data_IF_718299838011
#
_entry.id   IF_718299838011
#
_cell.length_a   1.000
_cell.length_b   1.000
_cell.length_c   1.000
_cell.angle_alpha   90.00
_cell.angle_beta   90.00
_cell.angle_gamma   90.00
#
_symmetry.space_group_name_H-M   'P 1'
#
loop_
_entity.id
_entity.type
_entity.pdbx_description
1 polymer ?
#
# COMPACT_ATOMS: atom_id res chain seq x y z
N UNK A 1 0.74 -10.32 -12.88
CA UNK A 1 0.17 -9.23 -12.30
C UNK A 1 -0.59 -8.97 -10.72
N UNK A 2 -0.70 -7.85 -10.79
CA UNK A 2 -1.57 -7.27 -9.54
C UNK A 2 -3.02 -6.99 -10.21
N UNK A 3 -4.16 -7.70 -9.53
CA UNK A 3 -5.54 -7.56 -9.97
C UNK A 3 -5.55 -5.66 -9.42
N UNK A 4 -6.24 -5.08 -10.19
CA UNK A 4 -6.65 -3.98 -10.40
C UNK A 4 -8.24 -4.36 -10.49
N UNK A 5 -9.07 -2.83 -10.49
CA UNK A 5 -11.18 -2.45 -10.73
C UNK A 5 -10.86 -2.67 -12.09
N UNK A 6 -10.19 -2.82 -13.02
CA UNK A 6 -10.41 -3.18 -14.51
C UNK A 6 -10.60 -4.93 -14.82
N UNK A 7 -10.07 -5.48 -13.77
CA UNK A 7 -10.54 -6.81 -13.69
C UNK A 7 -11.68 -7.74 -13.63
N UNK A 8 -11.81 -8.86 -14.08
CA UNK A 8 -13.54 -8.90 -13.19
C UNK A 8 -13.58 -9.69 -12.25
N UNK A 9 -14.37 -9.72 -11.66
CA UNK A 9 -14.69 -10.05 -10.07
C UNK A 9 -14.89 -11.38 -10.10
N UNK A 10 -15.55 -12.45 -10.89
CA UNK A 10 -15.40 -13.85 -11.00
C UNK A 10 -14.22 -14.66 -11.02
N UNK A 11 -13.81 -15.58 -10.18
CA UNK A 11 -12.17 -15.94 -9.89
C UNK A 11 -12.69 -17.30 -11.12
N UNK A 12 -13.69 -17.86 -11.67
CA UNK A 12 -13.98 -18.63 -12.23
C UNK A 12 -13.35 -18.23 -13.89
N UNK A 13 -13.62 -16.71 -14.15
CA UNK A 13 -13.64 -15.77 -15.23
C UNK A 13 -12.13 -15.79 -15.66
N UNK A 14 -11.32 -15.19 -14.03
CA UNK A 14 -9.72 -14.74 -14.19
C UNK A 14 -9.16 -16.18 -14.26
N UNK A 15 -9.13 -16.93 -13.79
CA UNK A 15 -8.82 -18.26 -13.81
C UNK A 15 -8.36 -18.80 -15.38
N UNK A 16 -9.45 -18.87 -15.33
CA UNK A 16 -9.58 -19.20 -17.40
C UNK A 16 -8.70 -18.37 -18.15
N UNK A 17 -9.26 -16.94 -18.19
CA UNK A 17 -8.43 -16.11 -18.47
C UNK A 17 -6.93 -16.12 -18.64
N UNK A 18 -7.03 -15.85 -17.53
CA UNK A 18 -5.24 -15.69 -16.79
C UNK A 18 -4.34 -17.21 -17.39
N UNK A 19 -4.91 -18.53 -17.26
CA UNK A 19 -4.35 -19.26 -18.05
C UNK A 19 -4.56 -19.59 -19.42
N UNK A 20 -5.16 -18.67 -20.20
CA UNK A 20 -5.11 -19.24 -21.49
C UNK A 20 -3.95 -17.89 -21.89
N UNK A 21 -3.27 -16.93 -20.96
CA UNK A 21 -2.28 -15.60 -21.61
C UNK A 21 -0.95 -15.79 -20.64
N UNK A 22 -0.73 -17.76 -19.63
CA UNK A 22 0.16 -17.55 -19.31
C UNK A 22 0.59 -16.93 -18.32
N UNK A 23 -0.53 -16.18 -17.52
CA UNK A 23 -0.27 -14.79 -16.37
C UNK A 23 -1.05 -15.67 -14.96
N UNK A 24 -0.06 -15.49 -13.80
CA UNK A 24 -0.66 -15.28 -12.26
C UNK A 24 -0.57 -14.24 -11.95
N UNK A 25 -1.67 -14.19 -11.08
CA UNK A 25 -2.18 -13.07 -10.31
C UNK A 25 -1.21 -13.59 -9.15
N UNK A 26 -0.60 -12.11 -8.41
CA UNK A 26 0.35 -12.11 -7.18
C UNK A 26 -0.64 -11.68 -6.15
N UNK A 27 -0.92 -10.45 -6.33
CA UNK A 27 -1.51 -9.86 -5.16
C UNK A 27 -3.34 -8.93 -5.88
N UNK A 28 -3.92 -8.27 -5.28
CA UNK A 28 -4.41 -7.26 -5.38
C UNK A 28 -4.53 -5.79 -4.03
N UNK A 29 -4.70 -4.73 -4.44
CA UNK A 29 -5.13 -3.68 -3.32
C UNK A 29 -6.56 -3.81 -2.37
N UNK A 30 -6.26 -3.77 -1.35
CA UNK A 30 -7.71 -3.61 -0.32
C UNK A 30 -6.92 -2.50 0.42
N UNK A 31 -7.74 -1.55 1.03
CA UNK A 31 -7.98 -0.27 2.22
C UNK A 31 -8.36 -0.86 2.90
N UNK A 32 -7.51 -0.32 4.19
CA UNK A 32 -8.10 -0.44 5.35
C UNK A 32 -8.19 0.97 5.80
N UNK A 33 -8.91 1.23 6.55
CA UNK A 33 -9.45 2.63 7.31
C UNK A 33 -9.87 2.12 9.47
N UNK A 34 -8.28 1.79 9.69
CA UNK A 34 -8.06 1.31 11.15
C UNK A 34 -8.14 2.93 11.82
N UNK A 35 -8.50 3.83 11.55
CA UNK A 35 -8.44 5.04 12.58
C UNK A 35 -9.75 5.65 12.25
N UNK A 36 -10.17 5.16 11.41
CA UNK A 36 -11.85 5.64 11.02
C UNK A 36 -12.89 4.73 11.14
N UNK A 37 -12.70 3.46 11.08
CA UNK A 37 -13.52 2.18 11.34
C UNK A 37 -13.35 1.29 12.10
N UNK A 38 -14.05 0.95 13.04
CA UNK A 38 -14.07 -0.26 13.60
C UNK A 38 -13.34 -1.47 13.35
N UNK A 39 -12.73 -2.43 14.08
CA UNK A 39 -11.67 -3.54 13.83
C UNK A 39 -12.59 -4.43 13.33
N UNK A 40 -13.45 -4.51 13.49
CA UNK A 40 -14.19 -5.58 13.17
C UNK A 40 -14.61 -5.54 11.88
N UNK A 41 -14.88 -4.60 11.13
CA UNK A 41 -15.13 -3.71 9.80
C UNK A 41 -14.31 -4.20 8.79
N UNK A 42 -13.00 -3.43 9.15
CA UNK A 42 -11.93 -3.74 8.28
C UNK A 42 -11.07 -5.17 8.29
N UNK A 43 -11.65 -5.81 9.12
CA UNK A 43 -11.03 -7.84 9.26
C UNK A 43 -12.45 -8.04 8.35
N UNK A 44 -13.67 -7.70 8.67
CA UNK A 44 -14.63 -8.55 7.55
C UNK A 44 -13.91 -8.67 6.00
N UNK A 45 -14.23 -7.00 5.74
CA UNK A 45 -13.67 -6.48 4.44
C UNK A 45 -12.32 -7.28 3.62
N UNK A 46 -11.23 -7.37 4.95
CA UNK A 46 -10.16 -7.92 4.87
C UNK A 46 -10.15 -9.32 4.36
N UNK A 47 -10.55 -10.33 5.37
CA UNK A 47 -11.23 -11.50 5.25
C UNK A 47 -11.94 -11.90 3.80
N UNK A 48 -12.66 -11.31 3.32
CA UNK A 48 -13.62 -11.48 1.92
C UNK A 48 -12.71 -11.05 0.77
N UNK A 49 -11.85 -10.11 1.38
CA UNK A 49 -10.72 -9.79 -0.22
C UNK A 49 -9.62 -11.39 -0.08
N UNK A 50 -8.84 -11.53 1.02
CA UNK A 50 -8.05 -12.96 1.28
C UNK A 50 -8.57 -13.59 0.32
N UNK A 51 -9.88 -13.85 0.95
CA UNK A 51 -10.52 -15.46 0.54
C UNK A 51 -10.78 -15.08 -1.31
N UNK A 52 -11.08 -13.78 -1.37
CA UNK A 52 -10.99 -13.69 -2.96
C UNK A 52 -9.67 -14.79 -3.77
N UNK A 53 -8.60 -13.32 -3.57
CA UNK A 53 -7.30 -13.52 -3.34
C UNK A 53 -6.77 -15.37 -3.77
N UNK A 54 -7.02 -16.21 -2.79
CA UNK A 54 -6.57 -17.17 -2.40
C UNK A 54 -7.88 -17.96 -3.58
N UNK A 55 -8.98 -17.76 -4.01
CA UNK A 55 -9.06 -18.43 -4.75
C UNK A 55 -9.07 -18.37 -6.53
N UNK A 56 -8.13 -17.29 -6.73
CA UNK A 56 -7.52 -17.09 -7.88
C UNK A 56 -5.69 -17.17 -7.65
N UNK A 57 -5.00 -17.86 -6.40
CA UNK A 57 -3.99 -18.56 -6.70
C UNK A 57 -3.54 -17.59 -5.96
N UNK A 58 -3.57 -16.09 -5.82
CA UNK A 58 -2.82 -15.42 -4.90
C UNK A 58 -2.20 -15.29 -3.41
N UNK A 59 -1.00 -14.92 -3.36
CA UNK A 59 -0.29 -15.67 -1.73
C UNK A 59 -0.19 -14.20 -1.21
N UNK A 60 -0.24 -13.51 -1.89
CA UNK A 60 -0.12 -11.78 -0.99
C UNK A 60 -1.05 -10.86 -1.23
N UNK A 61 -1.31 -10.24 0.04
CA UNK A 61 -2.61 -9.28 0.40
C UNK A 61 -1.28 -7.63 0.61
N UNK A 62 -1.89 -6.98 -0.54
CA UNK A 62 -1.28 -5.69 -1.00
C UNK A 62 -2.64 -4.88 0.21
N UNK A 63 -2.08 -4.20 1.48
CA UNK A 63 -2.87 -3.03 1.63
C UNK A 63 -1.85 -1.90 2.35
N UNK A 64 -2.89 -0.84 2.30
CA UNK A 64 -2.16 0.45 2.68
C UNK A 64 -3.76 0.98 3.59
N UNK A 65 -3.17 1.72 4.79
CA UNK A 65 -4.44 2.31 5.40
C UNK A 65 -4.47 3.74 4.92
N UNK A 66 -6.18 3.92 4.78
CA UNK A 66 -6.88 4.96 3.85
C UNK A 66 -7.25 5.83 5.21
N UNK A 67 -7.12 5.86 6.57
CA UNK A 67 -7.52 6.61 7.32
C UNK A 67 -7.23 8.25 7.04
N UNK A 68 -8.07 9.10 7.17
CA UNK A 68 -7.24 10.41 6.75
C UNK A 68 -6.43 10.69 5.77
N UNK A 69 -6.20 9.50 4.45
CA UNK A 69 -6.03 9.76 3.47
C UNK A 69 -6.29 11.34 1.98
N UNK A 70 -5.79 11.63 1.95
CA UNK A 70 -5.79 12.48 0.57
C UNK A 70 -5.64 12.60 -0.67
N UNK A 71 -5.07 10.97 -0.78
CA UNK A 71 -5.01 10.58 -2.09
C UNK A 71 -5.55 11.04 -3.17
N UNK A 72 -7.20 10.91 -2.86
CA UNK A 72 -8.48 10.99 -3.92
C UNK A 72 -8.49 12.21 -3.83
N UNK A 73 -8.47 13.33 -3.15
CA UNK A 73 -8.64 14.99 -3.16
C UNK A 73 -8.20 15.65 -4.27
N UNK A 74 -8.91 15.78 -5.20
CA UNK A 74 -8.37 16.54 -6.51
C UNK A 74 -7.74 18.12 -6.28
N UNK A 75 -8.63 18.66 -5.11
CA UNK A 75 -7.78 20.36 -4.80
C UNK A 75 -6.75 20.17 -3.77
N UNK A 76 -6.48 19.06 -2.97
CA UNK A 76 -5.52 19.30 -1.67
C UNK A 76 -4.29 18.78 -1.78
N UNK A 77 -3.49 19.94 -1.34
CA UNK A 77 -1.84 19.63 -1.80
C UNK A 77 -1.10 18.33 -0.89
N UNK A 78 -0.05 18.33 -1.74
CA UNK A 78 0.80 16.77 -0.67
C UNK A 78 0.82 17.12 0.35
N UNK A 79 1.79 18.74 0.88
CA UNK A 79 2.22 18.72 2.18
C UNK A 79 1.04 18.72 3.21
N UNK A 80 -0.63 19.09 2.92
CA UNK A 80 -1.66 18.55 4.18
C UNK A 80 -1.91 16.97 4.58
N UNK A 81 -0.90 16.54 4.09
CA UNK A 81 -0.82 15.07 4.60
C UNK A 81 -0.98 14.91 6.00
N UNK A 82 -2.29 14.31 6.56
CA UNK A 82 -1.76 14.11 8.08
C UNK A 82 -0.60 13.28 8.59
N UNK A 83 -0.34 13.73 9.76
CA UNK A 83 0.38 13.25 10.55
C UNK A 83 0.19 12.09 12.05
N UNK A 84 0.32 11.07 12.03
CA UNK A 84 -0.56 10.70 13.25
C UNK A 84 -0.16 10.86 14.40
N UNK A 85 -0.89 11.30 15.38
CA UNK A 85 -0.16 10.96 16.67
C UNK A 85 -0.02 9.43 16.99
N UNK A 86 0.63 9.22 18.68
CA UNK A 86 0.72 8.42 19.07
C UNK A 86 -0.40 7.34 19.54
N UNK A 87 -1.44 7.69 19.30
CA UNK A 87 -2.11 6.96 20.03
C UNK A 87 -3.17 6.58 18.71
N UNK A 88 -2.97 6.82 16.98
CA UNK A 88 -3.29 7.00 16.58
C UNK A 88 -2.16 5.30 15.76
N UNK A 89 -1.31 6.15 15.89
CA UNK A 89 0.13 5.12 15.79
C UNK A 89 -0.36 3.82 16.01
N UNK A 90 -0.47 3.51 17.46
CA UNK A 90 -1.25 2.22 18.19
C UNK A 90 -2.58 1.90 17.69
N UNK A 91 -3.43 2.35 17.09
CA UNK A 91 -4.53 2.03 16.52
C UNK A 91 -3.72 1.21 15.22
N UNK A 92 -3.73 1.76 14.46
CA UNK A 92 -3.00 1.29 13.11
C UNK A 92 -2.28 0.02 13.27
N UNK A 93 -1.07 -0.20 13.75
CA UNK A 93 0.05 -0.58 14.16
C UNK A 93 -1.00 -2.23 14.63
N UNK A 94 -1.67 -1.77 16.06
CA UNK A 94 -2.59 -3.31 16.19
C UNK A 94 -3.65 -3.83 15.32
N UNK A 95 -3.90 -3.09 14.44
CA UNK A 95 -4.70 -3.39 13.56
C UNK A 95 -3.89 -4.16 12.25
N UNK A 96 -3.05 -3.61 11.86
CA UNK A 96 -2.19 -4.45 10.92
C UNK A 96 -1.74 -5.64 11.81
N UNK A 97 -1.01 -5.66 12.81
CA UNK A 97 -0.73 -6.80 13.44
C UNK A 97 -1.97 -7.94 13.33
N UNK A 98 -2.97 -7.02 13.73
CA UNK A 98 -4.16 -8.43 13.60
C UNK A 98 -4.43 -9.11 12.46
N UNK A 99 -4.24 -8.10 11.84
CA UNK A 99 -4.80 -8.62 10.19
C UNK A 99 -4.09 -9.53 9.40
N UNK A 100 -3.00 -9.18 9.60
CA UNK A 100 -1.44 -9.63 9.65
C UNK A 100 -1.41 -11.43 9.86
N UNK A 101 -1.72 -11.83 11.04
CA UNK A 101 -1.77 -12.65 11.69
C UNK A 101 -3.30 -13.38 11.30
N UNK A 102 -3.85 -13.24 10.77
CA UNK A 102 -5.35 -13.54 10.35
C UNK A 102 -4.85 -14.36 8.65
N UNK A 103 -3.75 -13.74 7.68
CA UNK A 103 -3.43 -13.77 6.82
C UNK A 103 -2.10 -14.60 6.82
N UNK A 104 -1.43 -14.56 7.74
CA UNK A 104 -0.19 -16.03 8.30
C UNK A 104 -1.40 -17.13 8.61
N UNK A 105 -1.77 -17.06 9.10
CA UNK A 105 -2.61 -18.15 10.07
C UNK A 105 -3.42 -18.99 8.69
N UNK A 106 -3.73 -18.31 7.60
CA UNK A 106 -4.08 -18.78 6.33
C UNK A 106 -2.96 -19.07 5.11
N UNK A 107 -1.58 -18.96 5.52
CA UNK A 107 -1.13 -19.35 4.73
C UNK A 107 -0.54 -17.97 3.52
N UNK A 108 -0.79 -16.81 3.88
CA UNK A 108 -0.90 -15.42 3.17
C UNK A 108 0.07 -14.55 3.76
N UNK A 109 0.60 -13.91 3.19
CA UNK A 109 1.54 -12.60 3.49
C UNK A 109 0.56 -11.15 3.39
N UNK A 110 0.80 -10.29 4.09
CA UNK A 110 0.14 -8.72 4.37
C UNK A 110 1.39 -8.30 3.98
N UNK A 111 1.62 -6.94 2.87
CA UNK A 111 2.12 -6.35 2.39
C UNK A 111 1.94 -4.76 2.63
N UNK A 112 2.74 -4.03 3.23
CA UNK A 112 1.87 -2.72 3.66
C UNK A 112 2.62 -1.49 2.46
N UNK A 113 1.51 -1.32 1.55
CA UNK A 113 2.15 -0.38 0.89
C UNK A 113 2.12 1.13 1.36
N UNK A 114 3.33 1.72 1.66
CA UNK A 114 3.58 3.30 1.71
C UNK A 114 3.23 3.90 0.77
N UNK A 115 2.33 5.23 0.66
CA UNK A 115 2.44 5.62 -0.45
C UNK A 115 1.86 7.23 -0.12
N UNK A 116 1.83 7.95 -1.12
CA UNK A 116 2.07 9.73 -0.96
C UNK A 116 0.33 9.88 -0.45
N UNK A 117 0.82 11.01 0.37
CA UNK A 117 -0.11 11.45 0.73
C UNK A 117 -1.75 10.46 1.94
N UNK A 118 -1.06 9.36 2.19
CA UNK A 118 -1.61 8.39 2.97
C UNK A 118 -1.01 8.63 4.50
N UNK A 119 -1.86 7.57 5.16
CA UNK A 119 -1.03 7.68 6.93
C UNK A 119 1.09 7.03 6.81
N UNK A 120 1.08 6.12 5.76
CA UNK A 120 2.76 6.44 5.89
C UNK A 120 3.18 6.06 4.35
N UNK A 121 3.97 7.01 4.83
CA UNK A 121 5.15 7.79 3.63
C UNK A 121 6.18 7.99 3.49
N UNK A 122 6.54 8.59 4.31
CA UNK A 122 8.40 8.97 4.95
C UNK A 122 8.95 7.23 5.89
N UNK A 123 10.17 8.14 5.17
CA UNK A 123 10.95 6.84 5.35
C UNK A 123 10.88 6.91 7.35
N UNK A 124 10.70 7.95 8.26
CA UNK A 124 10.38 8.07 8.97
C UNK A 124 9.18 7.37 9.67
N UNK A 125 8.62 7.63 8.70
CA UNK A 125 6.95 6.86 9.24
C UNK A 125 6.89 5.08 9.09
N UNK A 126 7.74 4.53 7.90
CA UNK A 126 7.84 3.56 7.73
C UNK A 126 8.65 2.86 8.62
N UNK A 127 9.50 3.42 9.16
CA UNK A 127 10.64 3.07 10.31
C UNK A 127 9.97 2.96 11.61
N UNK A 128 8.94 4.01 11.96
CA UNK A 128 7.77 3.41 13.08
C UNK A 128 7.15 2.25 13.15
N UNK A 129 6.43 2.42 11.96
CA UNK A 129 5.33 1.05 11.69
C UNK A 129 6.23 -0.43 11.77
N UNK A 130 7.18 -0.43 11.13
CA UNK A 130 8.00 -1.52 11.21
C UNK A 130 8.65 -1.58 12.43
N UNK A 131 8.92 -0.75 13.74
CA UNK A 131 9.13 -1.19 14.54
C UNK A 131 8.38 -0.98 15.85
N UNK A 132 7.07 -0.99 15.26
CA UNK A 132 5.45 -1.26 16.30
C UNK A 132 5.03 -2.57 15.38
N UNK A 133 5.72 -3.35 14.64
CA UNK A 133 4.62 -4.46 13.90
C UNK A 133 5.19 -5.58 14.00
N UNK A 134 4.62 -6.75 14.31
CA UNK A 134 5.47 -7.96 14.69
C UNK A 134 5.83 -8.40 12.51
N UNK A 135 7.45 -8.76 12.19
CA UNK A 135 7.85 -8.91 11.52
C UNK A 135 7.43 -9.99 10.70
N UNK A 136 6.82 -11.09 11.52
CA UNK A 136 5.97 -12.37 11.36
C UNK A 136 5.01 -11.87 10.60
N UNK A 137 4.21 -10.96 10.56
CA UNK A 137 3.14 -10.73 9.90
C UNK A 137 2.52 -9.93 9.08
N UNK A 138 3.78 -8.60 9.56
CA UNK A 138 3.88 -7.31 8.06
C UNK A 138 5.06 -6.99 7.86
N UNK A 139 5.01 -7.01 6.45
CA UNK A 139 6.27 -6.26 6.02
C UNK A 139 5.44 -5.78 4.85
N UNK A 140 6.26 -4.96 3.93
CA UNK A 140 5.99 -3.59 3.14
C UNK A 140 6.38 -4.14 1.88
N UNK A 141 5.75 -3.22 0.96
CA UNK A 141 6.00 -3.14 -0.67
C UNK A 141 7.28 -2.17 -0.32
N UNK A 142 8.42 -2.39 -1.32
CA UNK A 142 9.16 -0.94 -1.51
C UNK A 142 9.08 -0.76 -2.40
N UNK A 143 8.53 0.44 -2.76
CA UNK A 143 8.12 1.02 -3.80
C UNK A 143 8.85 2.38 -4.47
N UNK A 144 9.62 2.15 -5.09
CA UNK A 144 10.66 2.98 -5.42
C UNK A 144 9.85 4.72 -5.76
N UNK A 145 8.96 5.02 -6.47
CA UNK A 145 8.31 5.96 -7.22
C UNK A 145 7.90 6.72 -5.86
N UNK A 146 7.20 5.97 -4.84
CA UNK A 146 6.61 6.72 -3.73
C UNK A 146 7.42 7.36 -2.94
N UNK A 147 8.54 6.44 -2.58
CA UNK A 147 9.47 6.95 -2.27
C UNK A 147 10.88 7.75 -2.89
N UNK A 148 10.67 8.19 -3.88
CA UNK A 148 11.52 8.95 -4.47
C UNK A 148 10.56 10.64 -4.46
N UNK A 149 9.02 10.13 -4.89
CA UNK A 149 8.32 10.92 -4.81
C UNK A 149 8.06 11.83 -3.38
N UNK A 150 8.30 10.98 -2.51
CA UNK A 150 8.21 11.77 -0.92
C UNK A 150 9.61 12.09 -0.13
N UNK A 151 10.35 12.37 -1.14
CA UNK A 151 11.59 12.76 -0.91
C UNK A 151 12.78 12.51 -0.28
N UNK A 152 12.50 10.98 -0.27
CA UNK A 152 13.17 10.06 0.23
C UNK A 152 13.93 9.50 -0.46
N UNK A 153 15.44 8.56 -0.34
CA UNK A 153 16.30 7.70 -0.63
C UNK A 153 15.37 6.64 -0.62
N UNK A 154 15.39 5.43 -2.18
CA UNK A 154 14.99 4.17 -1.61
C UNK A 154 16.04 3.38 -1.42
N UNK A 155 17.26 3.52 -1.93
CA UNK A 155 18.63 2.74 -1.79
C UNK A 155 18.51 2.65 0.14
N UNK A 156 18.62 3.86 0.63
CA UNK A 156 18.71 3.92 2.54
C UNK A 156 17.76 3.12 2.75
N UNK A 157 16.24 3.03 2.78
CA UNK A 157 15.00 1.90 2.59
C UNK A 157 15.30 0.54 2.54
N UNK A 158 15.94 0.42 1.41
CA UNK A 158 16.36 -1.12 0.77
C UNK A 158 17.55 -1.71 1.79
N UNK A 159 18.63 -0.70 2.40
CA UNK A 159 19.44 -1.00 2.58
C UNK A 159 19.14 -1.30 4.47
N UNK A 160 18.36 -0.14 4.70
CA UNK A 160 18.00 -0.72 6.34
C UNK A 160 16.67 -2.35 6.49
N UNK A 161 15.74 -2.06 5.59
CA UNK A 161 14.68 -2.32 5.61
C UNK A 161 14.45 -4.17 4.79
N UNK A 162 15.54 -4.57 3.91
CA UNK A 162 15.48 -5.59 2.88
C UNK A 162 14.90 -7.11 3.63
N UNK A 163 14.76 -7.02 5.00
CA UNK A 163 14.46 -8.37 5.30
C UNK A 163 12.61 -8.38 5.52
N UNK A 164 12.45 -6.99 5.81
CA UNK A 164 10.76 -6.84 5.67
C UNK A 164 9.95 -6.37 4.59
N UNK A 165 10.68 -6.35 3.38
CA UNK A 165 10.51 -6.45 1.87
C UNK A 165 9.91 -7.37 1.29
N UNK A 166 8.34 -7.80 1.17
CA UNK A 166 7.59 -8.84 0.80
C UNK A 166 7.20 -8.67 -0.43
N UNK A 167 7.17 -7.51 -0.81
CA UNK A 167 6.84 -7.49 -2.32
C UNK A 167 7.69 -6.07 -3.22
N UNK A 168 7.50 -5.61 -4.07
CA UNK A 168 8.19 -4.67 -5.30
C UNK A 168 7.35 -4.65 -5.92
N UNK A 169 7.62 -3.04 -5.77
CA UNK A 169 6.57 -1.57 -7.15
C UNK A 169 8.00 -1.02 -7.69
N UNK A 170 8.72 -0.76 -9.37
CA UNK A 170 9.55 -0.49 -9.33
C UNK A 170 8.81 0.80 -9.98
N UNK A 171 9.17 1.98 -10.41
CA UNK A 171 8.93 3.23 -11.03
C UNK A 171 9.83 4.24 -10.78
N UNK A 172 10.05 4.85 -12.28
CA UNK A 172 11.21 6.07 -12.00
C UNK A 172 10.12 7.30 -11.61
N UNK A 173 10.84 8.41 -11.28
CA UNK A 173 10.10 9.55 -10.98
C UNK A 173 10.67 10.66 -11.53
N UNK A 174 10.00 11.36 -12.73
CA UNK A 174 10.29 12.27 -13.20
C UNK A 174 10.89 13.75 -12.53
N UNK A 175 12.10 14.11 -12.38
CA UNK A 175 12.22 15.10 -11.01
C UNK A 175 12.04 16.40 -12.10
N UNK A 176 11.82 16.82 -13.16
CA UNK A 176 11.30 17.79 -13.62
C UNK A 176 9.70 18.72 -12.99
N UNK A 177 9.13 17.38 -12.57
CA UNK A 177 7.71 17.06 -13.12
C UNK A 177 7.80 17.31 -11.40
N UNK A 178 7.76 16.22 -10.41
CA UNK A 178 7.85 16.11 -9.30
C UNK A 178 8.07 17.85 -8.86
N UNK A 179 9.07 18.31 -8.81
CA UNK A 179 9.36 19.68 -8.44
C UNK A 179 8.16 20.77 -8.91
N UNK A 180 7.76 20.96 -10.38
CA UNK A 180 6.78 21.49 -10.45
C UNK A 180 5.56 21.17 -9.50
N UNK A 181 5.26 19.56 -9.26
CA UNK A 181 3.93 19.96 -8.64
C UNK A 181 4.19 20.08 -7.22
N UNK A 182 5.48 20.20 -6.23
CA UNK A 182 5.91 20.62 -4.95
C UNK A 182 5.88 22.14 -5.32
N UNK A 183 6.06 23.17 -6.11
CA UNK A 183 5.99 24.54 -6.35
C UNK A 183 4.50 25.10 -6.68
N UNK A 184 3.74 24.23 -7.54
CA UNK A 184 2.42 25.01 -7.45
C UNK A 184 1.53 24.25 -6.62
N UNK A 185 1.88 23.24 -5.70
CA UNK A 185 1.64 22.94 -4.31
C UNK A 185 0.38 21.85 -5.11
N UNK A 186 0.47 21.25 -5.72
CA UNK A 186 -0.56 20.23 -6.44
C UNK A 186 -0.81 19.26 -5.56
N UNK A 187 -2.18 18.75 -5.60
CA UNK A 187 -2.64 17.28 -5.02
C UNK A 187 -2.37 16.32 -5.96
N UNK A 188 -2.09 14.89 -5.36
CA UNK A 188 -1.50 13.74 -5.78
C UNK A 188 -2.25 13.57 -7.05
N UNK A 189 -3.58 13.58 -7.06
CA UNK A 189 -3.96 13.22 -8.37
C UNK A 189 -3.81 14.00 -9.43
N UNK A 190 -3.57 15.39 -9.13
CA UNK A 190 -3.45 15.93 -9.63
C UNK A 190 -1.44 16.20 -10.68
N UNK A 191 -0.75 15.73 -10.06
CA UNK A 191 0.37 14.97 -10.12
C UNK A 191 0.76 14.07 -10.83
N UNK A 192 -0.33 12.99 -11.04
CA UNK A 192 0.13 11.69 -12.15
C UNK A 192 -0.23 12.61 -13.56
N UNK A 193 -1.38 13.24 -14.27
CA UNK A 193 -1.20 13.75 -15.16
C UNK A 193 -0.02 14.70 -15.92
N UNK A 194 1.00 15.38 -14.67
CA UNK A 194 2.10 16.01 -15.08
C UNK A 194 3.03 14.61 -15.80
N UNK A 195 2.93 13.60 -15.46
CA UNK A 195 3.90 12.26 -15.79
C UNK A 195 5.05 12.24 -14.77
N UNK A 196 5.09 12.73 -13.52
CA UNK A 196 5.41 12.32 -12.22
C UNK A 196 6.07 11.16 -12.21
N UNK A 197 5.42 9.86 -12.47
CA UNK A 197 5.62 8.28 -12.80
C UNK A 197 5.94 8.17 -14.16
N UNK A 198 7.35 7.38 -14.39
CA UNK A 198 7.33 7.26 -15.74
C UNK A 198 7.88 5.49 -15.85
#
# INVERSE_FOLDING_TARGET
>A
TEIGCQYPRDPAVLNREFARRGISAITAWISTYLNEQPLWRNERAFVDHMNFLKSIGASIINTSDQSFSIQHQWNTPLANKKVLNDDEWEVLTRGLNHLGKIAYDSGMKIVYHHHMTTTVQTAAEIDRMLAMTDPKYVSIIYDTGHLTFSGEDPLEILRKHHSRIGHVHLKNVRKSAMDKCYAEKKSFLRSIPEGVFT
#
